data_IF_145868610072
#
_entry.id   IF_145868610072
#
_cell.length_a   1.000
_cell.length_b   1.000
_cell.length_c   1.000
_cell.angle_alpha   90.00
_cell.angle_beta   90.00
_cell.angle_gamma   90.00
#
_symmetry.space_group_name_H-M   'P 1'
#
loop_
_entity.id
_entity.type
_entity.pdbx_description
1 polymer ?
#
# COMPACT_ATOMS: atom_id res chain seq x y z
N UNK A 1 -20.63 -3.63 13.89
CA UNK A 1 -19.07 -3.52 14.00
C UNK A 1 -18.72 -2.79 12.71
N UNK A 2 -17.94 -1.63 12.38
CA UNK A 2 -17.57 -0.62 11.54
C UNK A 2 -16.92 -1.79 10.31
N UNK A 3 -17.12 -1.09 8.84
CA UNK A 3 -17.01 -1.86 7.76
C UNK A 3 -15.48 -1.96 7.24
N UNK A 4 -15.03 -3.10 8.34
CA UNK A 4 -13.10 -3.49 8.35
C UNK A 4 -13.16 -4.31 6.93
N UNK A 5 -11.74 -3.32 6.18
CA UNK A 5 -11.29 -4.19 5.29
C UNK A 5 -10.23 -4.72 5.58
N UNK A 6 -9.98 -6.09 4.79
CA UNK A 6 -8.96 -7.28 4.65
C UNK A 6 -7.62 -6.42 4.68
N UNK A 7 -7.50 -5.82 3.99
CA UNK A 7 -6.31 -5.25 3.27
C UNK A 7 -6.70 -3.68 3.07
N UNK A 8 -5.47 -2.98 3.78
CA UNK A 8 -5.95 -1.25 3.65
C UNK A 8 -4.07 -1.25 2.33
N UNK A 9 -4.41 -0.60 1.41
CA UNK A 9 -3.17 -0.34 0.70
C UNK A 9 -2.82 1.44 0.76
N UNK A 10 -1.58 1.56 0.57
CA UNK A 10 -1.24 3.34 0.77
C UNK A 10 -0.40 3.16 -0.16
N UNK A 11 -0.14 3.98 -0.71
CA UNK A 11 0.91 4.80 -2.28
C UNK A 11 0.25 5.34 -3.05
N UNK A 12 0.84 5.96 -3.98
CA UNK A 12 0.38 6.36 -5.68
C UNK A 12 0.94 5.78 -6.20
N UNK A 13 2.17 4.48 -5.97
CA UNK A 13 3.26 3.88 -7.15
C UNK A 13 2.46 2.90 -7.69
N UNK A 14 3.09 2.64 -8.91
CA UNK A 14 2.99 1.60 -9.80
C UNK A 14 2.84 -0.01 -8.55
N UNK A 15 3.40 0.16 -7.21
CA UNK A 15 3.27 -0.98 -6.67
C UNK A 15 2.09 -1.32 -6.21
N UNK A 16 1.38 0.05 -5.04
CA UNK A 16 0.30 0.36 -4.91
C UNK A 16 -0.82 -0.61 -6.03
N UNK A 17 -0.60 -0.22 -7.05
CA UNK A 17 -2.04 -0.68 -8.06
C UNK A 17 -1.94 -2.16 -8.78
N UNK A 18 -0.42 -2.36 -8.70
CA UNK A 18 -0.17 -3.70 -8.63
C UNK A 18 -0.76 -4.75 -7.78
N UNK A 19 -0.42 -4.29 -6.21
CA UNK A 19 -0.68 -4.97 -5.16
C UNK A 19 -2.19 -5.12 -4.62
N UNK A 20 -2.80 -4.00 -4.85
CA UNK A 20 -4.69 -4.06 -5.54
C UNK A 20 -5.24 -4.75 -6.61
N UNK A 21 -4.38 -4.75 -7.59
CA UNK A 21 -5.15 -5.66 -8.39
C UNK A 21 -5.17 -6.98 -8.44
N UNK A 22 -3.92 -7.50 -7.44
CA UNK A 22 -3.39 -8.81 -6.74
C UNK A 22 -4.50 -9.25 -5.58
N UNK A 23 -3.82 -8.70 -4.91
CA UNK A 23 -5.67 -8.52 -3.57
C UNK A 23 -6.74 -8.47 -4.14
N UNK A 24 -7.38 -8.15 -5.30
CA UNK A 24 -8.66 -7.93 -5.10
C UNK A 24 -8.87 -9.46 -6.14
N UNK A 25 -8.05 -10.36 -6.86
CA UNK A 25 -7.90 -11.19 -7.45
C UNK A 25 -8.55 -12.07 -6.50
N UNK A 26 -7.90 -12.16 -5.00
CA UNK A 26 -7.76 -12.55 -4.13
C UNK A 26 -9.06 -12.82 -3.71
N UNK A 27 -10.15 -12.26 -4.00
CA UNK A 27 -11.38 -11.75 -3.41
C UNK A 27 -11.39 -11.49 -2.12
N UNK A 28 -10.25 -10.65 -1.91
CA UNK A 28 -10.42 -9.86 -0.51
C UNK A 28 -10.66 -8.62 -0.63
N UNK A 29 -11.33 -8.34 0.79
CA UNK A 29 -12.33 -6.68 0.79
C UNK A 29 -11.36 -5.41 0.85
N UNK A 30 -10.83 -5.08 -0.11
CA UNK A 30 -9.87 -4.02 0.13
C UNK A 30 -10.37 -2.90 -0.37
N UNK A 31 -8.94 -1.39 0.54
CA UNK A 31 -9.12 -0.18 -0.15
C UNK A 31 -7.84 0.55 -0.39
N UNK A 32 -7.57 1.46 -1.61
CA UNK A 32 -6.36 2.07 -1.58
C UNK A 32 -6.52 3.35 -1.32
N UNK A 33 -5.66 3.62 -0.83
CA UNK A 33 -5.40 5.37 -0.35
C UNK A 33 -4.17 6.06 -0.73
N UNK A 34 -4.36 6.67 -1.67
CA UNK A 34 -3.55 8.29 -2.18
C UNK A 34 -3.40 9.32 -1.53
N UNK A 35 -2.18 8.94 -0.64
CA UNK A 35 -2.10 10.14 0.21
C UNK A 35 -1.02 11.52 -0.28
N UNK A 36 -0.84 11.72 -1.30
CA UNK A 36 -0.62 12.68 -1.98
C UNK A 36 -0.98 13.12 -3.49
N UNK A 37 -1.57 14.32 -3.18
CA UNK A 37 -1.82 14.77 -4.51
C UNK A 37 -0.88 14.76 -5.86
N UNK A 38 -0.38 13.86 -6.51
CA UNK A 38 0.67 13.99 -7.55
C UNK A 38 0.43 14.36 -8.83
N UNK A 39 1.45 15.56 -8.98
CA UNK A 39 1.30 16.12 -10.85
C UNK A 39 2.43 15.14 -11.66
N UNK A 40 2.05 15.12 -12.83
CA UNK A 40 2.76 14.48 -13.92
C UNK A 40 4.22 14.31 -13.14
N UNK A 41 5.22 15.21 -13.09
CA UNK A 41 6.90 15.25 -12.98
C UNK A 41 7.45 14.83 -11.30
N UNK A 42 5.99 14.58 -10.78
CA UNK A 42 6.37 14.26 -9.54
C UNK A 42 6.69 12.72 -9.11
N UNK A 43 6.36 11.57 -10.25
CA UNK A 43 6.61 10.45 -10.60
C UNK A 43 8.03 10.33 -11.15
N UNK A 44 9.46 9.78 -10.11
CA UNK A 44 10.57 9.48 -10.82
C UNK A 44 11.03 7.97 -10.57
N UNK A 45 10.73 7.24 -11.66
CA UNK A 45 11.22 6.19 -12.07
C UNK A 45 11.29 5.82 -13.56
N UNK A 46 11.87 4.99 -14.12
CA UNK A 46 12.42 4.62 -15.73
C UNK A 46 11.52 3.51 -15.99
N UNK A 47 11.55 3.23 -17.40
CA UNK A 47 11.13 2.12 -17.86
C UNK A 47 10.03 1.91 -18.54
N UNK A 48 9.20 2.98 -18.36
CA UNK A 48 7.62 3.15 -18.14
C UNK A 48 7.34 2.47 -19.87
N UNK A 49 8.14 2.05 -21.25
CA UNK A 49 8.27 2.14 -21.95
C UNK A 49 8.57 0.15 -21.68
N UNK A 50 8.72 -0.29 -21.24
CA UNK A 50 9.42 -1.54 -20.71
C UNK A 50 8.57 -1.93 -20.34
N UNK A 51 7.11 -1.94 -20.05
CA UNK A 51 6.27 -2.68 -18.89
C UNK A 51 5.83 -4.01 -20.51
N UNK A 52 5.54 -5.14 -20.47
CA UNK A 52 5.22 -6.00 -21.34
C UNK A 52 3.83 -5.88 -21.13
N UNK A 53 3.17 -5.92 -22.66
CA UNK A 53 1.68 -5.75 -22.83
C UNK A 53 1.21 -4.37 -22.87
N UNK A 54 2.04 -3.36 -22.11
CA UNK A 54 1.75 -1.93 -22.41
C UNK A 54 1.97 -1.06 -23.20
N UNK A 55 1.25 -0.96 -24.07
CA UNK A 55 1.23 0.29 -25.14
C UNK A 55 1.33 1.82 -24.49
N UNK A 56 1.62 2.55 -25.44
CA UNK A 56 1.55 4.27 -25.12
C UNK A 56 2.01 4.79 -23.36
N UNK A 57 3.13 4.59 -22.76
CA UNK A 57 3.43 4.62 -21.87
C UNK A 57 4.56 4.65 -21.64
N UNK A 58 5.41 5.59 -22.37
CA UNK A 58 6.55 6.89 -22.61
C UNK A 58 6.41 7.41 -21.60
N UNK A 59 5.89 7.94 -20.86
CA UNK A 59 6.47 8.32 -19.50
C UNK A 59 5.16 7.84 -18.28
N UNK A 60 5.98 7.88 -17.18
CA UNK A 60 5.38 7.55 -15.44
C UNK A 60 4.18 8.18 -15.38
N UNK A 61 3.18 9.21 -16.13
CA UNK A 61 2.08 9.72 -15.67
C UNK A 61 1.22 8.92 -16.56
N UNK A 62 1.61 8.79 -17.60
CA UNK A 62 0.77 7.55 -18.50
C UNK A 62 0.48 5.86 -18.36
N UNK A 63 1.52 5.88 -17.49
CA UNK A 63 1.85 4.77 -16.95
C UNK A 63 1.12 4.55 -15.88
N UNK A 64 1.28 4.94 -14.75
CA UNK A 64 0.06 5.46 -13.83
C UNK A 64 -1.22 5.43 -14.40
N UNK A 65 -1.55 6.47 -15.04
CA UNK A 65 -3.09 6.32 -15.62
C UNK A 65 -4.00 4.77 -15.87
N UNK A 66 -2.80 3.96 -16.66
CA UNK A 66 -3.20 2.52 -17.13
C UNK A 66 -3.36 1.80 -16.13
N UNK A 67 -2.35 1.80 -15.61
CA UNK A 67 -2.94 0.78 -14.17
C UNK A 67 -3.82 1.12 -13.33
N UNK A 68 -4.29 2.57 -12.84
CA UNK A 68 -5.43 2.65 -11.99
C UNK A 68 -6.07 2.83 -12.71
N UNK A 69 -6.44 2.77 -14.19
CA UNK A 69 -7.75 2.57 -15.12
C UNK A 69 -7.90 1.07 -14.55
N UNK A 70 -6.77 -0.10 -15.05
CA UNK A 70 -6.80 -1.46 -14.96
C UNK A 70 -7.21 -1.93 -13.21
N UNK A 71 -6.91 -0.95 -12.31
CA UNK A 71 -7.21 -1.32 -10.65
C UNK A 71 -8.96 -0.79 -10.60
N UNK A 72 -9.26 0.16 -11.25
CA UNK A 72 -10.95 0.67 -11.18
C UNK A 72 -11.49 -1.00 -11.68
N UNK A 73 -10.74 -1.46 -12.83
CA UNK A 73 -11.88 -2.58 -13.35
C UNK A 73 -11.75 -4.24 -13.10
N UNK A 74 -11.11 -3.91 -11.73
CA UNK A 74 -11.21 -4.94 -10.39
C UNK A 74 -12.08 -4.35 -9.31
N UNK A 75 -12.94 -3.22 -9.81
CA UNK A 75 -13.75 -2.74 -8.90
C UNK A 75 -13.28 -2.42 -7.58
N UNK A 76 -12.04 -2.33 -7.39
CA UNK A 76 -11.16 -1.30 -6.46
C UNK A 76 -11.69 -0.38 -5.69
N UNK A 77 -11.80 0.05 -4.65
CA UNK A 77 -11.98 1.37 -4.04
C UNK A 77 -10.34 1.74 -4.04
N UNK A 78 -10.75 3.57 -4.46
CA UNK A 78 -9.20 4.23 -4.12
C UNK A 78 -10.07 5.30 -4.09
N UNK A 79 -9.29 5.91 -2.45
CA UNK A 79 -9.66 7.12 -1.81
C UNK A 79 -8.24 7.98 -2.29
N UNK A 80 -8.41 9.37 -1.84
CA UNK A 80 -7.42 10.62 -2.04
C UNK A 80 -7.74 10.66 -0.70
N UNK A 81 -6.48 11.05 0.26
CA UNK A 81 -6.32 11.95 1.45
C UNK A 81 -5.90 11.73 2.36
N UNK A 82 -4.73 12.68 3.19
CA UNK A 82 -3.82 12.68 4.10
C UNK A 82 -4.20 11.95 5.50
N UNK A 83 -3.33 11.10 5.36
CA UNK A 83 -3.41 10.33 6.51
C UNK A 83 -3.06 11.40 8.00
N UNK A 84 -3.97 11.79 8.98
CA UNK A 84 -4.04 12.54 9.91
C UNK A 84 -3.31 11.82 11.45
N UNK A 85 -3.82 10.31 11.40
CA UNK A 85 -3.46 9.60 12.55
C UNK A 85 -4.07 7.95 12.00
N UNK A 86 -2.82 7.04 12.58
CA UNK A 86 -2.64 6.17 12.16
C UNK A 86 -2.31 5.29 13.76
N UNK A 87 -3.20 4.46 14.11
CA UNK A 87 -3.67 2.92 14.84
C UNK A 87 -3.51 2.01 14.88
N UNK A 88 -2.88 1.04 15.09
CA UNK A 88 -3.04 -0.78 14.92
C UNK A 88 -3.10 -1.01 16.81
N UNK A 89 -3.80 -1.76 16.78
CA UNK A 89 -4.09 -3.35 17.91
C UNK A 89 -4.41 -4.24 17.28
N UNK A 90 -4.04 -5.38 17.72
CA UNK A 90 -4.65 -6.79 17.70
C UNK A 90 -5.04 -6.98 16.27
N UNK A 91 -4.58 -7.00 15.40
CA UNK A 91 -4.45 -6.97 14.28
C UNK A 91 -5.63 -5.94 13.70
N UNK A 92 -5.46 -5.42 14.04
CA UNK A 92 -7.05 -3.81 13.49
C UNK A 92 -6.16 -2.40 13.79
N UNK A 93 -6.23 -2.09 12.08
CA UNK A 93 -5.64 -0.51 11.84
C UNK A 93 -6.80 0.36 12.12
N UNK A 94 -6.51 1.10 12.38
CA UNK A 94 -7.66 2.26 12.46
C UNK A 94 -6.65 3.51 12.02
N UNK A 95 -7.38 3.80 10.32
CA UNK A 95 -6.18 4.88 9.12
C UNK A 95 -7.30 6.33 9.52
N UNK A 96 -7.09 7.42 9.60
CA UNK A 96 -7.95 9.02 9.66
C UNK A 96 -7.33 9.37 8.38
N UNK A 97 -8.17 9.52 7.57
CA UNK A 97 -8.06 10.37 6.24
C UNK A 97 -9.08 11.30 6.44
N UNK A 98 -8.77 12.57 5.96
CA UNK A 98 -9.71 13.84 6.38
C UNK A 98 -10.64 13.98 7.47
N UNK A 99 -12.03 13.56 7.14
CA UNK A 99 -13.02 12.95 8.37
C UNK A 99 -14.13 12.04 7.97
N UNK A 100 -12.91 10.95 7.21
CA UNK A 100 -13.27 9.40 7.65
C UNK A 100 -12.39 8.74 8.21
N UNK A 101 -12.75 7.53 8.71
CA UNK A 101 -12.00 6.63 9.23
C UNK A 101 -11.70 5.10 8.33
N UNK A 102 -10.86 4.79 8.35
CA UNK A 102 -10.77 3.10 7.40
C UNK A 102 -10.10 1.76 8.40
N UNK A 103 -10.89 1.34 8.66
CA UNK A 103 -10.35 0.18 9.75
C UNK A 103 -9.72 -0.68 8.72
N UNK A 104 -8.86 -1.59 8.97
CA UNK A 104 -8.09 -2.85 8.14
C UNK A 104 -7.46 -4.25 9.17
N UNK A 105 -7.48 -5.60 8.97
CA UNK A 105 -6.65 -6.58 9.02
C UNK A 105 -4.88 -6.25 8.92
N UNK A 106 -4.78 -6.20 7.80
CA UNK A 106 -3.37 -5.91 7.46
C UNK A 106 -3.27 -4.41 6.32
N UNK A 107 -1.72 -4.28 6.33
CA UNK A 107 -1.16 -3.12 5.74
C UNK A 107 -0.38 -3.45 4.22
N UNK A 108 -0.22 -3.06 3.36
CA UNK A 108 0.51 -2.89 1.97
C UNK A 108 0.77 -1.35 2.07
N UNK A 109 2.28 -1.02 2.48
CA UNK A 109 2.54 0.31 2.15
C UNK A 109 3.92 0.07 0.53
N UNK A 110 3.35 2.10 0.26
CA UNK A 110 4.09 2.08 -0.90
C UNK A 110 4.54 3.49 -1.00
N UNK A 111 4.55 3.97 0.10
CA UNK A 111 4.78 5.44 0.62
C UNK A 111 5.97 5.59 1.58
N UNK A 112 7.05 6.03 1.43
CA UNK A 112 8.06 6.32 2.21
C UNK A 112 7.81 7.04 3.10
N UNK A 113 7.53 8.14 2.79
CA UNK A 113 6.63 9.22 4.44
C UNK A 113 5.84 8.41 5.07
N UNK A 114 4.95 7.74 4.70
CA UNK A 114 3.99 6.61 5.65
C UNK A 114 5.18 6.20 6.54
N UNK A 115 5.93 5.19 5.87
CA UNK A 115 6.89 4.14 6.29
C UNK A 115 7.74 5.17 7.33
N UNK A 116 8.06 6.04 7.06
CA UNK A 116 9.35 6.80 7.81
C UNK A 116 8.73 7.43 9.11
N UNK A 117 6.86 8.14 8.88
CA UNK A 117 6.69 8.27 9.44
C UNK A 117 6.08 7.62 10.90
N UNK A 118 5.63 6.61 10.78
CA UNK A 118 4.95 5.22 11.35
C UNK A 118 5.32 4.20 11.61
N UNK A 119 6.06 3.99 11.03
CA UNK A 119 7.05 2.52 11.93
C UNK A 119 8.93 2.94 12.13
N UNK A 120 8.89 2.78 12.94
CA UNK A 120 10.10 2.53 13.63
C UNK A 120 11.64 1.71 12.90
N UNK A 121 11.30 0.51 12.94
CA UNK A 121 11.97 -0.89 11.92
C UNK A 121 11.36 -1.69 12.00
N UNK A 122 12.30 -2.95 11.18
CA UNK A 122 11.94 -4.08 10.99
C UNK A 122 12.96 -5.38 11.27
N UNK A 123 12.07 -6.23 11.93
CA UNK A 123 13.04 -7.14 12.95
C UNK A 123 12.49 -8.45 12.40
N UNK A 124 13.33 -9.29 11.72
CA UNK A 124 12.28 -10.53 11.23
C UNK A 124 11.39 -10.60 10.25
N UNK A 125 11.38 -9.72 9.40
CA UNK A 125 9.90 -9.45 8.92
C UNK A 125 8.91 -8.92 9.80
N UNK A 126 9.11 -8.36 10.85
CA UNK A 126 7.85 -7.92 11.54
C UNK A 126 7.64 -6.15 11.41
N UNK A 127 6.98 -5.30 11.19
CA UNK A 127 7.16 -3.53 11.58
C UNK A 127 7.34 -3.71 13.18
N UNK A 128 8.25 -2.98 13.58
CA UNK A 128 7.77 -2.40 14.92
C UNK A 128 6.98 -0.92 14.75
N UNK A 129 6.54 -0.26 14.83
CA UNK A 129 5.43 1.21 15.46
C UNK A 129 6.45 2.00 16.32
N UNK A 130 6.49 2.97 15.39
CA UNK A 130 6.68 3.96 16.71
C UNK A 130 5.96 4.61 17.65
N UNK A 131 6.23 4.89 18.71
CA UNK A 131 5.67 5.23 20.01
C UNK A 131 4.21 6.12 19.36
N UNK A 132 2.92 5.57 20.32
CA UNK A 132 1.86 6.48 20.07
C UNK A 132 1.32 5.60 18.91
N UNK A 133 1.39 5.15 17.89
CA UNK A 133 0.81 4.60 17.08
C UNK A 133 0.16 3.11 17.20
N UNK A 134 -0.05 2.98 18.33
CA UNK A 134 -0.83 1.71 19.14
C UNK A 134 -2.23 2.70 19.39
N UNK A 135 -3.54 1.96 19.38
CA UNK A 135 -4.81 2.33 19.44
C UNK A 135 -5.36 3.37 20.74
N UNK A 136 -4.26 2.50 21.72
CA UNK A 136 -4.16 3.11 23.16
C UNK A 136 -3.40 4.43 23.31
N UNK A 137 -2.55 4.80 22.46
CA UNK A 137 -1.17 5.75 23.14
C UNK A 137 -0.06 5.27 23.85
N UNK A 138 -0.26 4.33 24.21
CA UNK A 138 0.58 4.42 25.49
C UNK A 138 2.16 3.22 25.16
N UNK A 139 2.14 1.83 24.36
CA UNK A 139 2.74 1.32 23.89
C UNK A 139 4.01 0.84 22.61
N UNK A 140 4.38 -0.12 22.22
CA UNK A 140 5.31 -0.29 20.75
C UNK A 140 4.67 -1.42 20.88
N UNK A 141 3.94 -1.35 19.08
CA UNK A 141 3.14 -2.39 18.91
C UNK A 141 4.50 -3.04 17.87
N UNK A 142 4.37 -4.09 17.26
CA UNK A 142 5.08 -4.62 16.69
C UNK A 142 3.60 -5.54 15.72
N UNK A 143 3.87 -6.05 14.61
CA UNK A 143 2.80 -6.25 13.28
C UNK A 143 3.61 -7.15 12.54
N UNK A 144 3.16 -8.34 12.38
CA UNK A 144 3.38 -9.01 10.94
C UNK A 144 2.83 -8.71 9.74
N UNK A 145 1.52 -7.88 10.12
CA UNK A 145 0.51 -7.72 8.64
C UNK A 145 0.89 -6.19 7.90
N UNK A 146 2.00 -6.03 7.98
CA UNK A 146 2.33 -5.06 7.75
C UNK A 146 3.57 -4.89 6.01
N UNK A 147 3.24 -5.47 5.15
CA UNK A 147 3.94 -5.83 4.06
C UNK A 147 4.53 -4.40 2.78
N UNK A 148 5.37 -4.05 2.70
CA UNK A 148 6.50 -3.23 1.89
C UNK A 148 6.21 -3.20 0.48
N UNK A 149 6.45 -2.07 -0.32
CA UNK A 149 6.61 -2.61 -1.71
C UNK A 149 6.86 -1.13 -2.57
N UNK A 150 7.41 -0.79 -3.62
CA UNK A 150 7.84 0.00 -4.53
C UNK A 150 8.70 1.29 -3.80
N UNK A 151 8.33 2.52 -3.28
CA UNK A 151 8.81 3.22 -2.73
C UNK A 151 9.39 2.98 -1.63
N UNK A 152 8.66 2.50 -0.77
CA UNK A 152 8.87 2.02 0.84
C UNK A 152 10.06 1.07 1.02
N UNK A 153 9.89 -0.04 0.07
CA UNK A 153 11.33 -1.20 0.43
C UNK A 153 12.55 -0.44 -0.09
N UNK A 154 13.69 -0.19 1.01
CA UNK A 154 14.82 0.27 0.17
C UNK A 154 15.77 -0.90 -0.71
N UNK A 155 15.13 -1.86 -1.05
CA UNK A 155 16.01 -2.71 -1.82
C UNK A 155 15.25 -2.65 -3.21
N UNK A 156 14.34 -2.03 -3.13
CA UNK A 156 13.53 -1.85 -4.90
C UNK A 156 14.23 -0.93 -5.47
N UNK A 157 14.38 -1.00 -6.91
CA UNK A 157 14.86 -0.72 -7.57
C UNK A 157 13.69 0.13 -8.36
N UNK A 158 14.44 1.79 -9.00
CA UNK A 158 13.60 2.50 -9.82
C UNK A 158 13.27 2.41 -11.13
N UNK A 159 12.85 0.93 -11.51
CA UNK A 159 12.20 0.44 -12.49
C UNK A 159 10.60 -0.22 -12.49
N UNK A 160 9.70 0.84 -13.32
CA UNK A 160 8.50 0.43 -13.59
C UNK A 160 8.24 -0.82 -13.34
N UNK A 161 8.51 -1.99 -14.07
CA UNK A 161 8.26 -3.05 -14.00
C UNK A 161 9.17 -3.58 -12.92
N UNK A 162 9.92 -3.45 -12.17
CA UNK A 162 10.54 -3.91 -10.94
C UNK A 162 9.39 -3.28 -9.60
N UNK A 163 9.22 -2.09 -9.97
CA UNK A 163 7.98 -1.68 -8.87
C UNK A 163 6.86 -2.32 -8.94
N UNK A 164 6.54 -2.76 -10.19
CA UNK A 164 5.40 -3.30 -10.43
C UNK A 164 5.29 -4.66 -9.72
N UNK A 165 6.78 -5.85 -9.96
CA UNK A 165 6.82 -6.64 -9.93
C UNK A 165 6.44 -6.39 -8.37
N UNK A 166 7.29 -6.17 -7.36
CA UNK A 166 7.09 -5.53 -6.00
C UNK A 166 5.87 -5.55 -5.01
N UNK A 167 4.88 -4.91 -5.85
CA UNK A 167 3.70 -5.00 -5.55
C UNK A 167 2.75 -6.33 -5.42
N UNK A 168 3.04 -6.67 -6.35
CA UNK A 168 2.50 -8.26 -7.06
C UNK A 168 3.41 -9.58 -5.34
N UNK A 169 4.07 -9.36 -5.39
CA UNK A 169 4.83 -9.94 -4.36
C UNK A 169 4.36 -9.69 -2.70
N UNK A 170 3.86 -8.06 -2.54
CA UNK A 170 3.68 -7.76 -1.08
C UNK A 170 2.11 -8.15 -1.18
N UNK A 171 0.96 -8.19 -2.19
CA UNK A 171 0.05 -8.89 -2.38
C UNK A 171 -0.10 -10.42 -1.90
N UNK A 172 1.62 -11.69 -2.58
CA UNK A 172 0.98 -12.53 -2.34
C UNK A 172 1.18 -12.89 -1.14
N UNK A 173 2.53 -12.05 -0.30
CA UNK A 173 2.79 -12.18 1.26
C UNK A 173 1.78 -12.01 2.15
N UNK A 174 1.21 -10.92 2.03
CA UNK A 174 -0.21 -10.42 2.75
C UNK A 174 -1.33 -11.70 2.68
N UNK A 175 -1.67 -11.91 0.96
CA UNK A 175 -2.98 -12.82 0.76
C UNK A 175 -2.28 -14.30 2.05
N UNK A 176 -1.28 -14.78 2.00
CA UNK A 176 -0.42 -15.74 2.72
C UNK A 176 -0.87 -15.91 4.42
N UNK A 177 -0.22 -14.64 5.07
CA UNK A 177 -0.38 -14.09 6.22
C UNK A 177 -2.20 -14.14 6.62
N UNK A 178 -2.84 -13.49 5.75
CA UNK A 178 -4.23 -13.65 5.76
C UNK A 178 -4.81 -14.61 5.74
N UNK A 179 -4.40 -15.72 5.43
CA UNK A 179 -4.48 -17.56 5.06
C UNK A 179 -4.22 -18.11 6.68
N UNK A 180 -2.99 -17.58 7.49
CA UNK A 180 -2.77 -18.10 8.39
C UNK A 180 -3.72 -17.51 9.71
N UNK A 181 -4.12 -16.12 9.46
CA UNK A 181 -5.08 -16.07 10.94
C UNK A 181 -6.77 -16.32 10.74
N UNK A 182 -7.30 -16.91 9.63
CA UNK A 182 -8.70 -17.09 9.47
C UNK A 182 -9.00 -17.90 10.58
#
# INVERSE_FOLDING_TARGET
MADTNDIIIIGNGPACFTAAIYAATANYKLIVIETHIIDSDTYNFNGCDKICGLENTETCSSYIEKIKEQTKNFSVKIKNGKIKSFGYKNYLYKIEIGDETIYGKSLIIDDKEIFDKYIFNKIDGRMIFKKGCDLDGKETDVSKSVFLCGSADADVEKEAIVLAASGCIAALECKEFLGLIK
#
